data_IF_817708477086
#
_entry.id   IF_817708477086
#
_cell.length_a   1.000
_cell.length_b   1.000
_cell.length_c   1.000
_cell.angle_alpha   90.00
_cell.angle_beta   90.00
_cell.angle_gamma   90.00
#
_symmetry.space_group_name_H-M   'P 1'
#
loop_
_entity.id
_entity.type
_entity.pdbx_description
1 polymer ?
#
# COMPACT_ATOMS: atom_id res chain seq x y z
N UNK A 1 -9.72 -33.46 -28.80
CA UNK A 1 -10.17 -32.37 -27.70
C UNK A 1 -10.91 -32.60 -26.66
N UNK A 2 -10.08 -32.36 -25.41
CA UNK A 2 -10.94 -32.51 -24.45
C UNK A 2 -11.58 -31.67 -24.29
N UNK A 3 -13.26 -31.98 -23.95
CA UNK A 3 -14.06 -30.81 -24.05
C UNK A 3 -13.94 -30.59 -22.55
N UNK A 4 -13.79 -28.75 -22.57
CA UNK A 4 -13.75 -28.28 -21.16
C UNK A 4 -14.79 -28.43 -20.32
N UNK A 5 -15.69 -29.40 -20.17
CA UNK A 5 -16.97 -29.04 -18.97
C UNK A 5 -16.47 -29.11 -17.87
N UNK A 6 -17.19 -28.21 -16.77
CA UNK A 6 -17.63 -28.07 -15.40
C UNK A 6 -15.91 -27.11 -15.18
N UNK A 7 -15.42 -25.91 -16.32
CA UNK A 7 -14.68 -24.92 -15.77
C UNK A 7 -15.35 -23.86 -15.32
N UNK A 8 -14.80 -22.94 -14.14
CA UNK A 8 -15.13 -22.13 -13.76
C UNK A 8 -13.92 -20.81 -13.63
N UNK A 9 -14.39 -19.96 -14.37
CA UNK A 9 -13.66 -18.20 -14.98
C UNK A 9 -13.01 -17.48 -13.43
N UNK A 10 -11.81 -17.36 -13.39
CA UNK A 10 -11.42 -16.67 -12.74
C UNK A 10 -11.87 -15.66 -11.82
N UNK A 11 -12.42 -15.66 -10.80
CA UNK A 11 -12.69 -14.46 -10.03
C UNK A 11 -12.26 -12.90 -9.95
N UNK A 12 -12.27 -12.42 -11.05
CA UNK A 12 -11.84 -10.80 -11.47
C UNK A 12 -12.42 -10.19 -12.10
N UNK A 13 -12.86 -8.95 -12.54
CA UNK A 13 -13.71 -7.89 -12.98
C UNK A 13 -15.10 -7.87 -12.01
N UNK A 14 -14.98 -8.02 -10.27
CA UNK A 14 -15.66 -7.77 -9.36
C UNK A 14 -15.50 -6.80 -8.27
N UNK A 15 -16.29 -5.88 -7.73
CA UNK A 15 -15.99 -4.70 -7.16
C UNK A 15 -15.96 -5.24 -5.79
N UNK A 16 -14.70 -5.66 -5.04
CA UNK A 16 -14.32 -6.13 -3.93
C UNK A 16 -15.75 -5.51 -2.79
N UNK A 17 -15.67 -4.05 -2.78
CA UNK A 17 -16.64 -3.59 -1.78
C UNK A 17 -18.25 -3.93 -2.00
N UNK A 18 -18.53 -4.01 -3.19
CA UNK A 18 -19.67 -4.10 -3.41
C UNK A 18 -20.33 -5.53 -2.97
N UNK A 19 -19.69 -6.31 -4.04
CA UNK A 19 -19.21 -7.76 -3.41
C UNK A 19 -18.73 -8.27 -1.71
N UNK A 20 -19.35 -7.32 -0.62
CA UNK A 20 -18.97 -7.98 0.70
C UNK A 20 -20.34 -7.19 1.39
N UNK A 21 -21.05 -7.69 1.52
CA UNK A 21 -22.31 -7.03 2.28
C UNK A 21 -22.49 -6.43 3.50
N UNK A 22 -21.39 -7.37 4.49
CA UNK A 22 -21.10 -7.04 5.81
C UNK A 22 -20.01 -5.68 5.89
N UNK A 23 -19.42 -5.72 4.86
CA UNK A 23 -18.33 -4.66 4.88
C UNK A 23 -19.37 -3.09 4.10
N UNK A 24 -20.73 -3.23 3.53
CA UNK A 24 -20.79 -2.54 3.35
C UNK A 24 -21.86 -2.03 4.64
N UNK A 25 -22.67 -2.47 4.82
CA UNK A 25 -23.57 -2.35 6.46
C UNK A 25 -22.28 -1.77 7.30
N UNK A 26 -21.41 -1.98 7.74
CA UNK A 26 -19.98 -1.58 8.45
C UNK A 26 -19.82 -0.03 8.19
N UNK A 27 -19.94 -0.26 6.68
CA UNK A 27 -19.36 1.41 6.36
C UNK A 27 -20.67 2.45 6.23
N UNK A 28 -21.47 1.77 5.89
CA UNK A 28 -23.01 2.66 6.00
C UNK A 28 -23.47 3.45 7.33
N UNK A 29 -23.08 1.97 8.43
CA UNK A 29 -22.90 3.15 9.63
C UNK A 29 -21.95 4.14 10.33
N UNK A 30 -20.72 3.12 10.23
CA UNK A 30 -19.78 4.41 10.88
C UNK A 30 -19.03 5.08 9.73
N UNK A 31 -19.06 4.87 8.59
CA UNK A 31 -18.30 6.08 7.61
C UNK A 31 -18.77 6.07 6.24
N UNK A 32 -20.30 5.99 6.41
CA UNK A 32 -21.17 6.18 5.10
C UNK A 32 -20.08 7.40 3.91
N UNK A 33 -19.38 8.50 4.03
CA UNK A 33 -18.30 9.09 3.09
C UNK A 33 -17.48 8.26 2.71
N UNK A 34 -17.19 7.04 3.22
CA UNK A 34 -15.95 6.24 2.81
C UNK A 34 -17.02 5.12 1.33
N UNK A 35 -18.04 5.52 1.37
CA UNK A 35 -18.66 4.38 0.14
C UNK A 35 -17.90 4.73 -1.12
N UNK A 36 -18.31 6.00 -1.40
CA UNK A 36 -18.35 6.79 -2.93
C UNK A 36 -16.45 6.38 -3.47
N UNK A 37 -15.64 6.75 -2.60
CA UNK A 37 -14.24 6.41 -2.93
C UNK A 37 -14.14 5.19 -3.23
N UNK A 38 -14.20 4.39 -2.15
CA UNK A 38 -13.89 2.87 -1.79
C UNK A 38 -14.77 2.10 -2.62
N UNK A 39 -15.50 2.24 -3.53
CA UNK A 39 -16.32 1.51 -4.18
C UNK A 39 -15.59 2.32 -5.40
N UNK A 40 -15.05 3.11 -6.13
CA UNK A 40 -14.15 3.32 -7.12
C UNK A 40 -12.93 2.70 -7.42
N UNK A 41 -12.11 2.40 -5.73
CA UNK A 41 -10.98 1.29 -5.31
C UNK A 41 -11.23 0.06 -5.60
N UNK A 42 -12.66 -0.24 -5.03
CA UNK A 42 -12.66 -1.82 -4.72
C UNK A 42 -12.80 -2.54 -6.44
N UNK A 43 -13.58 -1.64 -7.21
CA UNK A 43 -13.40 -1.60 -9.31
C UNK A 43 -12.04 -2.34 -9.58
N UNK A 44 -11.39 -1.19 -9.04
CA UNK A 44 -10.05 -0.95 -9.79
C UNK A 44 -8.76 -2.34 -9.44
N UNK A 45 -9.37 -2.57 -7.69
CA UNK A 45 -8.79 -3.00 -7.36
C UNK A 45 -9.53 -4.89 -7.86
N UNK A 46 -10.36 -5.06 -8.01
CA UNK A 46 -11.35 -6.69 -8.42
C UNK A 46 -10.81 -6.79 -9.87
N UNK A 47 -10.29 -6.05 -10.60
CA UNK A 47 -10.29 -5.74 -12.06
C UNK A 47 -9.27 -7.29 -12.67
N UNK A 48 -8.59 -7.44 -13.47
CA UNK A 48 -8.34 -8.62 -14.16
C UNK A 48 -6.74 -7.82 -14.52
N UNK A 49 -6.80 -6.87 -14.65
CA UNK A 49 -5.20 -6.00 -14.47
C UNK A 49 -4.53 -5.81 -13.25
N UNK A 50 -5.57 -5.74 -12.20
CA UNK A 50 -4.45 -5.25 -11.23
C UNK A 50 -4.31 -6.70 -10.18
N UNK A 51 -5.32 -8.09 -10.77
CA UNK A 51 -4.97 -9.20 -10.31
C UNK A 51 -3.26 -9.77 -11.31
N UNK A 52 -3.38 -9.20 -12.40
CA UNK A 52 -2.22 -9.43 -13.02
C UNK A 52 -0.87 -8.59 -11.96
N UNK A 53 -0.78 -7.39 -12.15
CA UNK A 53 -0.12 -6.67 -11.04
C UNK A 53 0.18 -7.26 -10.03
N UNK A 54 -0.45 -8.14 -8.91
CA UNK A 54 -0.14 -8.70 -7.80
C UNK A 54 0.44 -10.03 -8.31
N UNK A 55 -0.13 -10.73 -8.88
CA UNK A 55 0.89 -11.72 -9.51
C UNK A 55 2.08 -11.47 -9.51
N UNK A 56 2.41 -10.86 -10.78
CA UNK A 56 3.85 -10.35 -11.02
C UNK A 56 4.42 -10.18 -9.57
N UNK A 57 4.01 -9.21 -9.04
CA UNK A 57 4.89 -8.59 -8.00
C UNK A 57 5.45 -9.75 -6.42
N UNK A 58 4.54 -11.11 -6.52
CA UNK A 58 4.88 -11.74 -5.86
C UNK A 58 5.83 -13.13 -6.74
N UNK A 59 5.35 -13.11 -8.18
CA UNK A 59 6.26 -13.79 -8.97
C UNK A 59 7.84 -13.72 -9.20
N UNK A 60 8.07 -12.12 -8.91
CA UNK A 60 8.87 -11.78 -9.71
C UNK A 60 9.32 -10.80 -8.09
N UNK A 61 10.03 -11.51 -7.31
CA UNK A 61 10.55 -11.03 -5.95
C UNK A 61 11.71 -9.94 -6.32
N UNK A 62 11.48 -9.58 -5.07
CA UNK A 62 12.96 -8.29 -5.30
C UNK A 62 14.56 -8.89 -5.36
N UNK A 63 15.02 -8.26 -5.87
CA UNK A 63 16.58 -8.78 -6.47
C UNK A 63 17.37 -7.88 -5.75
N UNK A 64 18.11 -7.97 -4.58
CA UNK A 64 19.34 -7.57 -3.99
C UNK A 64 20.90 -6.88 -4.78
N UNK A 65 20.44 -5.45 -5.47
CA UNK A 65 21.80 -5.71 -5.89
C UNK A 65 23.02 -4.89 -5.34
N UNK A 66 23.78 -5.62 -4.10
CA UNK A 66 24.69 -4.55 -3.71
C UNK A 66 26.02 -4.04 -4.02
N UNK A 67 26.12 -4.70 -5.68
CA UNK A 67 27.21 -3.83 -6.41
C UNK A 67 26.99 -3.33 -8.11
N UNK A 68 27.30 -2.17 -8.18
CA UNK A 68 27.45 -1.84 -9.89
C UNK A 68 28.61 -2.78 -10.71
N UNK A 69 28.33 -2.98 -11.53
CA UNK A 69 28.67 -3.53 -13.37
C UNK A 69 30.25 -3.54 -12.79
N UNK A 70 31.39 -2.67 -12.39
CA UNK A 70 32.14 -2.20 -12.19
C UNK A 70 32.43 -2.37 -10.73
N UNK A 71 32.08 -2.85 -9.81
CA UNK A 71 32.28 -3.36 -8.31
C UNK A 71 32.25 -2.13 -7.18
N UNK A 72 32.07 -1.23 -7.68
CA UNK A 72 31.16 -0.05 -6.36
C UNK A 72 30.02 -0.69 -5.77
N UNK A 73 29.88 -0.40 -4.86
CA UNK A 73 28.96 -0.75 -3.67
C UNK A 73 28.07 0.19 -3.69
N UNK A 74 26.23 -0.15 -3.89
CA UNK A 74 25.54 0.36 -4.33
C UNK A 74 24.04 0.46 -3.52
N UNK A 75 24.06 -0.92 -2.95
CA UNK A 75 23.62 -1.70 -2.00
C UNK A 75 21.65 -1.11 -2.56
N UNK A 76 21.70 -1.13 -4.03
CA UNK A 76 20.00 -1.19 -4.27
C UNK A 76 19.03 -2.89 -4.10
N UNK A 77 17.70 -2.14 -4.38
CA UNK A 77 16.90 -3.56 -4.70
C UNK A 77 15.89 -2.88 -5.64
N UNK A 78 16.08 -4.02 -6.62
CA UNK A 78 15.25 -3.79 -8.22
C UNK A 78 13.92 -4.56 -7.57
N UNK A 79 12.25 -4.25 -8.25
CA UNK A 79 11.76 -4.87 -7.70
C UNK A 79 11.25 -4.79 -9.30
N UNK A 80 9.77 -5.52 -9.62
CA UNK A 80 8.77 -5.54 -10.52
C UNK A 80 7.97 -4.40 -11.04
N UNK A 81 7.87 -3.66 -11.60
CA UNK A 81 6.71 -2.66 -11.91
C UNK A 81 5.49 -2.80 -11.30
N UNK A 82 4.85 -4.12 -10.84
CA UNK A 82 3.66 -3.89 -10.54
C UNK A 82 4.20 -3.96 -9.03
N UNK A 83 4.91 -3.88 -8.13
CA UNK A 83 5.17 -3.68 -6.84
C UNK A 83 4.70 -2.11 -6.63
N UNK A 84 5.53 -1.13 -8.00
CA UNK A 84 5.07 0.55 -7.78
C UNK A 84 3.79 0.47 -8.22
N UNK A 85 2.93 0.08 -8.97
CA UNK A 85 1.81 0.25 -9.40
C UNK A 85 0.77 -0.06 -8.14
N UNK A 86 1.23 -0.89 -7.52
CA UNK A 86 0.12 -1.41 -6.38
C UNK A 86 0.44 -0.37 -5.02
N UNK A 87 1.87 0.57 -5.15
CA UNK A 87 2.08 0.95 -3.60
C UNK A 87 1.89 2.87 -4.56
N UNK A 88 1.14 3.06 -5.97
CA UNK A 88 0.91 3.91 -6.01
C UNK A 88 -0.59 4.08 -5.40
N UNK A 89 -1.05 2.77 -6.61
CA UNK A 89 -2.67 2.44 -5.96
C UNK A 89 -2.78 3.31 -4.40
N UNK A 90 -2.49 2.54 -3.39
CA UNK A 90 -2.27 2.71 -2.06
C UNK A 90 -2.50 3.88 -1.74
N UNK A 91 -1.39 4.68 -1.75
CA UNK A 91 -0.78 6.33 -1.71
C UNK A 91 -2.08 7.39 -2.61
N UNK A 92 -2.39 6.77 -3.48
CA UNK A 92 -3.30 7.65 -4.23
C UNK A 92 -4.66 7.60 -3.47
N UNK A 93 -4.82 6.73 -3.12
CA UNK A 93 -6.15 6.26 -1.91
C UNK A 93 -5.96 6.93 -0.89
N UNK A 94 -5.03 7.24 -0.63
CA UNK A 94 -4.86 8.46 0.62
C UNK A 94 -4.80 7.46 2.24
N UNK A 95 -4.53 5.85 1.85
CA UNK A 95 -4.67 5.12 2.85
C UNK A 95 -3.39 5.28 3.63
N UNK A 96 -2.16 6.16 3.39
CA UNK A 96 -0.90 5.82 4.13
C UNK A 96 -1.04 7.39 5.49
N UNK A 97 -1.80 8.54 5.39
CA UNK A 97 -1.63 9.85 6.32
C UNK A 97 -3.02 10.69 6.35
N UNK A 98 -4.27 10.51 5.55
CA UNK A 98 -5.37 11.04 5.18
C UNK A 98 -5.81 11.12 6.93
N UNK A 99 -5.72 10.04 7.48
CA UNK A 99 -6.48 9.55 8.45
C UNK A 99 -5.97 10.33 9.89
N UNK A 100 -4.93 11.16 9.30
CA UNK A 100 -4.11 12.61 10.75
C UNK A 100 -4.16 13.58 10.01
N UNK A 101 -4.50 14.01 8.65
CA UNK A 101 -4.98 14.83 8.46
C UNK A 101 -6.08 15.81 8.46
N UNK A 102 -7.06 15.11 9.03
CA UNK A 102 -8.78 15.62 9.96
C UNK A 102 -8.92 14.56 11.17
N UNK A 103 -10.12 15.38 11.82
CA UNK A 103 -10.94 14.44 12.85
C UNK A 103 -12.33 14.06 12.08
N UNK A 104 -12.20 13.60 11.33
CA UNK A 104 -14.00 13.52 10.55
C UNK A 104 -14.07 12.15 10.50
N UNK A 105 -15.31 12.19 11.60
CA UNK A 105 -16.06 10.47 12.10
C UNK A 105 -16.00 9.24 11.00
N UNK A 106 -15.44 8.67 11.53
CA UNK A 106 -15.33 7.40 10.49
C UNK A 106 -13.92 7.05 9.64
N UNK A 107 -13.15 8.44 9.79
CA UNK A 107 -11.49 8.18 9.10
C UNK A 107 -10.90 7.01 9.48
N UNK A 108 -10.81 6.70 10.52
CA UNK A 108 -10.10 5.13 10.98
C UNK A 108 -11.51 3.76 10.81
N UNK A 109 -12.20 3.77 10.25
CA UNK A 109 -12.78 3.17 9.38
C UNK A 109 -13.02 3.12 7.77
N UNK A 110 -12.69 4.28 7.48
CA UNK A 110 -12.11 4.75 5.88
C UNK A 110 -11.02 3.56 5.89
N UNK A 111 -9.78 4.03 6.63
CA UNK A 111 -8.77 3.22 6.05
C UNK A 111 -9.18 2.02 6.70
N UNK A 112 -9.48 1.65 7.74
CA UNK A 112 -9.41 -0.07 7.53
C UNK A 112 -10.16 -0.35 6.67
N UNK A 113 -11.10 -0.12 5.81
CA UNK A 113 -12.06 -1.19 4.78
C UNK A 113 -10.46 -0.64 3.43
N UNK A 114 -10.35 0.44 3.21
CA UNK A 114 -9.37 0.51 2.00
C UNK A 114 -8.53 -0.80 2.60
N UNK A 115 -7.46 -0.69 3.60
CA UNK A 115 -6.38 -1.78 4.33
C UNK A 115 -7.22 -3.16 3.60
N UNK A 116 -8.12 -3.17 4.16
CA UNK A 116 -8.80 -4.64 3.72
C UNK A 116 -9.24 -5.39 2.29
N UNK A 117 -9.52 -3.93 1.72
CA UNK A 117 -9.79 -4.37 0.26
C UNK A 117 -8.54 -4.40 -0.27
N UNK A 118 -7.50 -3.46 -0.50
CA UNK A 118 -6.04 -3.39 -1.00
C UNK A 118 -5.62 -5.21 -0.29
N UNK A 119 -5.70 -5.58 0.87
CA UNK A 119 -4.55 -6.62 1.21
C UNK A 119 -5.70 -7.97 0.88
N UNK A 120 -6.51 -8.16 0.37
CA UNK A 120 -7.48 -8.93 -0.25
C UNK A 120 -6.44 -9.23 -1.88
N UNK A 121 -5.96 -8.20 -2.19
CA UNK A 121 -5.83 -8.37 -4.03
C UNK A 121 -3.62 -8.78 -3.61
N UNK A 122 -2.92 -8.03 -2.53
CA UNK A 122 -1.63 -7.89 -2.69
C UNK A 122 -1.22 -7.55 -0.75
N UNK A 123 -0.87 -8.06 -0.32
CA UNK A 123 -0.38 -7.99 1.15
C UNK A 123 1.08 -7.52 1.56
N UNK A 124 1.99 -7.72 0.61
CA UNK A 124 3.22 -7.82 0.42
C UNK A 124 3.70 -5.96 0.89
N UNK A 125 2.65 -5.42 0.15
CA UNK A 125 2.73 -3.55 -0.14
C UNK A 125 2.43 -2.57 0.99
N UNK A 126 1.11 -3.70 1.54
CA UNK A 126 0.96 -2.71 3.14
C UNK A 126 1.88 -2.90 4.04
N UNK A 127 3.13 -3.73 3.53
CA UNK A 127 4.48 -3.58 4.91
C UNK A 127 4.77 -2.34 4.77
N UNK A 128 5.50 -1.51 4.09
CA UNK A 128 6.07 0.06 4.19
C UNK A 128 4.78 0.42 4.09
N UNK A 129 3.47 0.53 3.87
CA UNK A 129 2.66 1.09 4.10
C UNK A 129 2.43 1.45 5.08
N UNK A 130 2.03 0.33 6.17
CA UNK A 130 1.52 0.56 7.72
C UNK A 130 2.72 0.81 8.44
N UNK A 131 4.03 0.28 8.33
CA UNK A 131 5.25 1.12 9.01
C UNK A 131 5.18 2.87 8.89
N UNK A 132 5.09 3.10 7.44
CA UNK A 132 4.65 4.68 7.63
C UNK A 132 3.77 4.78 8.37
N UNK A 133 2.44 4.76 8.27
CA UNK A 133 1.29 5.30 8.60
C UNK A 133 1.72 5.19 10.59
N UNK A 134 2.30 4.10 10.87
CA UNK A 134 2.28 3.88 12.18
C UNK A 134 3.64 4.93 13.13
N UNK A 135 4.39 5.43 11.94
CA UNK A 135 5.47 6.23 12.28
C UNK A 135 4.64 7.60 12.48
N UNK A 136 3.99 8.09 11.44
CA UNK A 136 3.68 9.72 11.52
C UNK A 136 3.34 9.91 13.15
N UNK A 137 2.32 9.69 14.10
CA UNK A 137 2.31 10.57 15.19
C UNK A 137 3.20 10.16 16.20
N UNK A 138 4.53 9.66 16.13
CA UNK A 138 5.39 9.01 16.64
C UNK A 138 6.48 10.56 16.20
N UNK A 139 6.75 10.44 14.89
CA UNK A 139 7.94 11.71 13.97
C UNK A 139 6.99 12.76 14.25
N UNK A 140 5.46 13.22 14.36
CA UNK A 140 4.90 14.49 14.52
C UNK A 140 5.16 15.21 16.09
N UNK A 141 5.89 14.04 17.01
CA UNK A 141 6.50 14.63 18.37
C UNK A 141 7.53 15.29 18.38
N UNK A 142 8.22 14.96 16.91
CA UNK A 142 9.59 15.97 17.14
C UNK A 142 9.61 16.95 15.69
N UNK A 143 9.05 18.14 16.06
CA UNK A 143 8.95 19.08 15.51
C UNK A 143 10.20 19.48 14.00
N UNK A 144 11.15 19.63 14.57
CA UNK A 144 12.50 19.53 13.97
C UNK A 144 12.85 18.88 13.00
N UNK A 145 12.34 17.28 13.10
CA UNK A 145 12.31 16.11 12.06
C UNK A 145 11.21 16.42 11.23
N UNK A 146 10.18 16.23 11.71
CA UNK A 146 9.12 16.36 10.74
C UNK A 146 8.57 17.31 10.48
N UNK A 147 8.91 18.70 10.61
CA UNK A 147 8.54 19.57 9.69
C UNK A 147 9.09 19.75 8.26
N UNK A 148 10.13 19.25 8.25
CA UNK A 148 11.09 18.97 6.53
C UNK A 148 10.45 17.97 6.12
N UNK A 149 9.90 17.04 6.29
CA UNK A 149 9.45 15.95 5.69
C UNK A 149 7.65 15.70 5.42
N UNK A 150 6.96 16.24 6.72
CA UNK A 150 5.43 16.39 6.51
C UNK A 150 4.39 16.40 5.17
N UNK A 151 5.23 17.10 4.59
CA UNK A 151 4.30 17.43 3.16
C UNK A 151 4.71 15.72 2.09
N UNK A 152 6.19 15.48 2.50
CA UNK A 152 6.44 13.78 1.97
C UNK A 152 5.60 12.77 2.51
N UNK A 153 4.93 12.90 3.81
CA UNK A 153 4.27 11.80 4.90
C UNK A 153 2.97 11.97 4.06
N UNK A 154 2.33 13.09 3.46
CA UNK A 154 0.79 13.59 3.79
C UNK A 154 0.98 13.47 1.57
N UNK A 155 1.99 13.13 0.79
CA UNK A 155 2.30 12.74 -0.50
C UNK A 155 0.93 11.71 -0.98
N UNK A 156 -0.04 11.82 -1.50
CA UNK A 156 -0.94 10.72 -2.33
C UNK A 156 0.39 10.08 -3.91
N UNK A 157 1.60 11.20 -3.87
CA UNK A 157 1.91 10.10 -5.21
C UNK A 157 2.53 9.25 -4.90
N UNK A 158 2.74 8.01 -5.63
CA UNK A 158 4.66 7.04 -5.28
C UNK A 158 5.79 7.71 -5.82
N UNK A 159 6.90 7.83 -4.99
CA UNK A 159 8.48 8.18 -5.74
C UNK A 159 9.06 7.38 -5.55
N UNK A 160 9.01 6.22 -6.53
CA UNK A 160 10.30 4.92 -6.72
C UNK A 160 11.62 5.19 -6.64
N UNK A 161 12.25 6.57 -6.94
CA UNK A 161 13.14 7.23 -7.70
C UNK A 161 14.21 6.49 -6.61
N UNK A 162 15.32 6.05 -6.62
CA UNK A 162 16.45 6.36 -5.81
C UNK A 162 17.51 7.83 -5.73
N UNK A 163 17.10 8.63 -4.97
CA UNK A 163 17.51 10.05 -4.85
C UNK A 163 17.39 10.13 -3.36
N UNK A 164 18.20 11.11 -3.25
CA UNK A 164 18.40 11.89 -1.36
C UNK A 164 16.86 12.19 -0.70
N UNK A 165 16.23 12.27 0.06
CA UNK A 165 14.99 12.25 0.42
C UNK A 165 14.37 14.01 0.32
N UNK A 166 15.30 14.82 0.25
CA UNK A 166 15.12 16.11 -0.11
C UNK A 166 14.29 16.35 -1.87
N UNK A 167 15.00 15.83 -2.53
CA UNK A 167 14.65 14.80 -3.97
C UNK A 167 13.10 14.41 -4.21
N UNK A 168 12.81 13.56 -2.95
CA UNK A 168 11.22 12.84 -2.97
C UNK A 168 10.35 13.44 -2.94
N UNK A 169 9.31 13.16 -3.65
CA UNK A 169 7.92 13.50 -3.57
C UNK A 169 7.33 13.10 -2.29
N UNK A 170 7.66 11.71 -2.18
CA UNK A 170 6.96 10.80 -1.25
C UNK A 170 8.38 10.18 -0.31
N UNK A 171 7.79 9.62 0.80
CA UNK A 171 8.81 8.28 1.58
C UNK A 171 8.03 7.46 2.38
N UNK A 172 8.73 6.58 2.39
CA UNK A 172 8.07 5.43 2.73
C UNK A 172 9.43 5.19 3.93
N UNK A 173 8.98 4.77 5.11
CA UNK A 173 9.59 4.84 6.92
C UNK A 173 9.33 3.07 7.16
N UNK A 174 10.48 2.25 7.33
CA UNK A 174 10.77 0.97 7.80
C UNK A 174 11.04 0.91 9.22
N UNK A 175 11.05 -0.26 9.89
CA UNK A 175 11.16 -0.43 11.01
C UNK A 175 12.48 -1.35 11.51
N UNK A 176 13.73 -1.16 11.72
CA UNK A 176 14.89 -1.92 12.08
C UNK A 176 14.85 -1.96 14.04
N UNK A 177 14.13 -2.99 13.96
CA UNK A 177 13.85 -3.72 15.32
C UNK A 177 14.61 -4.50 15.75
N UNK A 178 14.07 -5.70 15.44
CA UNK A 178 14.78 -7.12 15.01
C UNK A 178 16.57 -7.05 14.68
N UNK A 179 17.04 -7.45 16.10
CA UNK A 179 18.20 -8.40 16.14
C UNK A 179 18.41 -9.80 15.74
N UNK A 180 19.71 -10.46 16.02
CA UNK A 180 20.32 -11.74 15.67
C UNK A 180 19.97 -12.39 16.61
N UNK A 181 19.97 -11.91 18.24
CA UNK A 181 19.69 -12.27 19.66
C UNK A 181 18.17 -12.33 19.65
N UNK A 182 17.21 -11.78 19.50
CA UNK A 182 16.12 -11.54 20.12
C UNK A 182 15.38 -10.32 19.05
N UNK A 183 13.77 -10.53 18.90
CA UNK A 183 12.95 -9.24 18.57
C UNK A 183 11.77 -9.14 19.28
N UNK A 184 11.72 -9.92 20.20
CA UNK A 184 10.68 -9.67 21.62
C UNK A 184 11.22 -9.37 22.14
N UNK A 185 12.21 -9.90 23.18
CA UNK A 185 13.26 -9.56 24.20
C UNK A 185 13.65 -8.38 24.53
#
# INVERSE_FOLDING_TARGET
MASADNLVDEWVGHNLLTSDPALLAALRAAAPQALPPLTAYGAELGSAETAQLARDANRHGPVLRQLDARGRRIDAVDFHPGWHALLTMYRRQGLVADVFSSDTPGRWAHFAAGCYLHGQVEAGSLCPATMTQAAIPLLARQPALFGPLRDRFFSRAHDPRDVPIADKASIWVGMGMTEKQGGSD
#
